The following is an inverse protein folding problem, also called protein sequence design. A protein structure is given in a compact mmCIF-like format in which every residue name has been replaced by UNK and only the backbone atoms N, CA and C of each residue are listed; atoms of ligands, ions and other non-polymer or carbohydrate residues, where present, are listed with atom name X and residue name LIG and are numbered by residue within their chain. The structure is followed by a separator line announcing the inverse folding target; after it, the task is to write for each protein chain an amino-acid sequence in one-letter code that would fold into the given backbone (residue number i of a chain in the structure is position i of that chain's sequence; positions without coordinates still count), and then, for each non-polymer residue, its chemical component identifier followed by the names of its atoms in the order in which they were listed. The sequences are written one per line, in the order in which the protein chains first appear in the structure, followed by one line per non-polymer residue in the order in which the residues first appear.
data_IF_390230296864
#
_entry.id   IF_390230296864
#
_cell.length_a   1.000
_cell.length_b   1.000
_cell.length_c   1.000
_cell.angle_alpha   90.00
_cell.angle_beta   90.00
_cell.angle_gamma   90.00
#
_symmetry.space_group_name_H-M   'P 1'
#
loop_
_entity.id
_entity.type
_entity.pdbx_description
1 polymer ?
#
# COMPACT_ATOMS: atom_id res chain seq x y z
N UNK A 1 -13.89 7.02 18.64
CA UNK A 1 -14.33 6.33 17.14
C UNK A 1 -13.69 5.32 17.54
N UNK A 2 -14.14 4.32 16.66
CA UNK A 2 -13.73 2.78 16.63
C UNK A 2 -13.11 2.95 15.15
N UNK A 3 -11.63 2.15 15.22
CA UNK A 3 -10.59 2.27 14.48
C UNK A 3 -11.09 0.71 13.47
N UNK A 4 -11.34 1.46 11.83
CA UNK A 4 -11.89 0.57 11.11
C UNK A 4 -10.28 -0.48 10.92
N UNK A 5 -9.34 -0.16 11.00
CA UNK A 5 -8.50 -1.23 10.56
C UNK A 5 -7.94 -1.97 11.80
N UNK A 6 -8.83 -1.44 13.34
CA UNK A 6 -9.16 -2.57 14.37
C UNK A 6 -10.02 -3.37 14.24
N UNK A 7 -11.05 -3.00 13.29
CA UNK A 7 -12.26 -4.33 13.06
C UNK A 7 -11.07 -4.98 11.75
N UNK A 8 -10.80 -4.36 10.61
CA UNK A 8 -10.38 -5.35 10.02
C UNK A 8 -9.13 -6.40 10.19
N UNK A 9 -8.62 -6.48 11.10
CA UNK A 9 -7.69 -7.25 11.82
C UNK A 9 -8.57 -8.56 12.23
N UNK A 10 -9.22 -8.67 12.54
CA UNK A 10 -10.31 -9.53 13.07
C UNK A 10 -10.52 -10.45 11.70
N UNK A 11 -10.86 -9.93 10.43
CA UNK A 11 -11.32 -10.57 9.35
C UNK A 11 -10.66 -11.61 9.05
N UNK A 12 -10.77 -12.91 7.93
CA UNK A 12 -9.83 -14.04 7.60
C UNK A 12 -9.57 -13.33 6.32
N UNK A 13 -8.59 -13.79 5.66
CA UNK A 13 -7.71 -14.08 4.74
C UNK A 13 -8.47 -14.42 3.39
N UNK A 14 -9.05 -13.70 2.53
CA UNK A 14 -9.95 -13.62 1.76
C UNK A 14 -10.87 -12.90 2.30
N UNK A 15 -11.62 -12.50 3.16
CA UNK A 15 -12.63 -11.68 3.38
C UNK A 15 -12.50 -9.77 3.08
N UNK A 16 -14.64 -9.33 3.18
CA UNK A 16 -13.80 -8.05 2.20
C UNK A 16 -14.28 -6.87 3.41
N UNK A 17 -13.34 -6.11 3.30
CA UNK A 17 -13.43 -4.84 4.29
C UNK A 17 -14.77 -3.93 3.66
N UNK A 18 -15.30 -3.17 4.67
CA UNK A 18 -16.35 -2.44 4.67
C UNK A 18 -16.17 -1.13 3.40
N UNK A 19 -14.77 -1.51 3.68
CA UNK A 19 -14.36 -0.38 2.02
C UNK A 19 -14.34 -0.73 0.64
N UNK A 20 -14.60 -2.50 1.05
CA UNK A 20 -14.20 -3.29 -0.11
C UNK A 20 -12.85 -3.53 -0.37
N UNK A 21 -11.65 -3.46 0.32
CA UNK A 21 -10.55 -3.82 0.13
C UNK A 21 -10.82 -6.01 0.37
N UNK A 22 -9.96 -6.16 0.08
CA UNK A 22 -9.24 -7.88 0.78
C UNK A 22 -8.30 -7.83 1.26
N UNK A 23 -8.68 -8.69 2.44
CA UNK A 23 -7.72 -9.34 3.37
C UNK A 23 -6.68 -10.58 2.22
N UNK A 24 -5.41 -9.89 2.17
CA UNK A 24 -4.08 -11.30 1.12
C UNK A 24 -3.45 -11.93 2.06
N UNK A 25 -3.20 -11.22 3.30
CA UNK A 25 -2.19 -11.70 4.56
C UNK A 25 -2.69 -11.83 5.86
N UNK A 26 -1.98 -12.68 6.68
CA UNK A 26 -1.85 -12.46 7.85
C UNK A 26 -0.60 -13.23 8.36
N UNK A 27 -0.22 -12.83 9.61
CA UNK A 27 0.75 -13.73 10.22
C UNK A 27 0.15 -13.37 12.01
N UNK A 28 1.21 -14.07 13.27
CA UNK A 28 1.10 -13.82 14.20
C UNK A 28 -0.52 -14.11 14.62
N UNK A 29 -0.79 -13.01 15.67
CA UNK A 29 -1.91 -13.17 16.49
C UNK A 29 -2.21 -11.69 16.70
N UNK A 30 -2.93 -11.14 17.66
CA UNK A 30 -3.88 -9.73 17.49
C UNK A 30 -2.74 -8.89 18.34
N UNK A 31 -1.68 -9.55 19.24
CA UNK A 31 -0.27 -8.35 19.73
C UNK A 31 0.77 -8.55 18.89
N UNK A 32 1.08 -9.20 18.24
CA UNK A 32 2.36 -9.50 17.92
C UNK A 32 2.48 -9.69 15.98
N UNK A 33 1.15 -9.84 15.58
CA UNK A 33 0.52 -9.87 14.36
C UNK A 33 0.54 -8.46 13.01
N UNK A 34 0.41 -8.89 11.79
CA UNK A 34 0.36 -8.48 10.79
C UNK A 34 -0.70 -8.76 9.65
N UNK A 35 -0.78 -8.04 8.81
CA UNK A 35 -2.00 -7.95 8.42
C UNK A 35 -1.82 -7.37 7.03
N UNK A 36 -2.50 -8.03 5.83
CA UNK A 36 -2.10 -7.47 4.32
C UNK A 36 -3.76 -6.63 3.79
N UNK A 37 -4.06 -6.00 3.22
CA UNK A 37 -5.12 -5.65 2.01
C UNK A 37 -4.84 -5.65 0.92
N UNK A 38 -5.07 -5.49 -0.23
CA UNK A 38 -5.59 -5.30 -1.52
C UNK A 38 -6.76 -4.44 -1.49
N UNK A 39 -6.49 -2.88 -1.86
CA UNK A 39 -7.37 -1.92 -2.43
C UNK A 39 -7.83 -2.27 -3.91
N UNK A 40 -9.43 -1.88 -3.61
CA UNK A 40 -10.26 -2.28 -5.20
C UNK A 40 -9.77 -0.83 -6.17
N UNK A 41 -9.12 0.61 -4.95
CA UNK A 41 -8.81 1.61 -6.00
C UNK A 41 -7.53 1.54 -6.21
N UNK A 42 -6.69 2.10 -6.94
CA UNK A 42 -5.32 2.42 -7.30
C UNK A 42 -4.86 4.06 -7.71
N UNK A 43 -3.80 4.34 -7.25
CA UNK A 43 -3.65 6.16 -7.81
C UNK A 43 -3.23 6.03 -9.61
N UNK A 44 -2.97 4.69 -9.80
CA UNK A 44 -2.39 5.02 -11.14
C UNK A 44 -3.15 4.25 -12.33
N UNK A 45 -2.75 3.78 -13.44
CA UNK A 45 -3.49 3.17 -14.55
C UNK A 45 -3.96 1.77 -13.66
N UNK A 46 -5.52 1.39 -13.57
CA UNK A 46 -6.16 0.90 -13.07
C UNK A 46 -6.44 -0.54 -13.96
N UNK A 47 -5.27 -0.48 -15.15
CA UNK A 47 -5.11 -1.78 -15.93
C UNK A 47 -3.27 -2.20 -15.63
N UNK A 48 -2.69 -1.79 -14.77
CA UNK A 48 -1.48 -2.28 -14.29
C UNK A 48 -1.00 -2.27 -13.09
N UNK A 49 -1.62 -0.74 -12.19
CA UNK A 49 -1.12 -0.89 -10.79
C UNK A 49 -2.13 -1.30 -9.91
N UNK A 50 -1.88 -1.31 -8.22
CA UNK A 50 -2.69 -1.81 -7.78
C UNK A 50 -2.24 -1.27 -6.25
N UNK A 51 -2.86 -1.01 -5.42
CA UNK A 51 -2.46 -0.42 -3.56
C UNK A 51 -2.88 -2.09 -2.88
N UNK A 52 -1.41 -2.10 -2.08
CA UNK A 52 -1.48 -3.18 -1.16
C UNK A 52 -1.80 -1.82 0.18
N UNK A 53 -2.64 -2.32 1.33
CA UNK A 53 -1.59 -1.47 2.54
C UNK A 53 -1.54 -3.01 3.60
N UNK A 54 -0.34 -2.58 4.58
CA UNK A 54 0.39 -3.33 5.44
C UNK A 54 -0.08 -2.74 6.47
N UNK A 55 -0.78 -3.60 7.85
CA UNK A 55 -0.72 -2.79 9.18
C UNK A 55 -0.41 -4.08 9.95
N UNK A 56 -0.25 -3.56 11.38
CA UNK A 56 -0.05 -4.37 12.53
C UNK A 56 -1.47 -5.00 12.94
N UNK A 57 -1.87 -6.09 13.40
CA UNK A 57 -3.39 -6.38 13.97
C UNK A 57 -3.60 -5.56 15.24
N UNK A 58 -2.52 -5.03 16.30
CA UNK A 58 -2.85 -4.27 17.18
C UNK A 58 -2.74 -2.64 16.96
N UNK A 59 -3.26 -2.01 17.31
CA UNK A 59 -3.55 -0.48 17.29
C UNK A 59 -2.34 0.29 17.83
N UNK A 60 -1.36 0.40 17.01
CA UNK A 60 -0.17 1.46 17.18
C UNK A 60 -0.41 2.89 16.58
N UNK A 61 -0.35 3.79 17.47
CA UNK A 61 -0.21 5.16 17.12
C UNK A 61 1.17 5.45 16.41
N UNK A 62 2.26 5.12 16.77
CA UNK A 62 3.80 5.35 16.36
C UNK A 62 4.62 4.54 15.53
N UNK A 63 5.24 4.52 14.83
CA UNK A 63 6.31 3.97 14.02
C UNK A 63 7.27 3.16 15.33
N UNK A 64 7.57 3.75 16.22
CA UNK A 64 8.55 3.33 17.38
C UNK A 64 7.38 2.57 18.10
N UNK A 65 6.47 2.22 18.21
CA UNK A 65 5.85 1.18 19.19
C UNK A 65 5.70 -0.04 18.42
N UNK A 66 6.41 -0.22 16.99
CA UNK A 66 7.04 -1.22 16.42
C UNK A 66 7.65 -2.39 17.05
N UNK A 67 8.84 -1.45 18.22
CA UNK A 67 9.77 -2.24 18.66
C UNK A 67 9.77 -2.10 20.14
N UNK A 68 8.15 -2.06 20.61
CA UNK A 68 7.81 -2.83 21.74
C UNK A 68 7.71 -4.14 22.14
N UNK A 69 7.72 -4.84 20.78
CA UNK A 69 7.58 -6.75 20.41
C UNK A 69 8.41 -6.96 19.84
N UNK A 70 9.41 -8.00 20.24
CA UNK A 70 10.31 -8.45 18.99
C UNK A 70 9.96 -9.42 18.24
N UNK A 71 8.93 -10.04 18.15
CA UNK A 71 7.95 -11.08 17.42
C UNK A 71 6.64 -10.10 16.60
N UNK A 72 6.78 -8.59 17.18
CA UNK A 72 6.29 -8.04 16.12
C UNK A 72 6.78 -7.09 14.88
N UNK A 73 8.29 -6.85 15.40
CA UNK A 73 9.29 -6.13 14.40
C UNK A 73 9.43 -7.14 13.85
N UNK A 74 9.59 -8.95 14.03
CA UNK A 74 9.99 -9.89 13.05
C UNK A 74 9.34 -9.75 12.42
N UNK A 75 7.88 -9.86 12.67
CA UNK A 75 6.41 -10.41 11.63
C UNK A 75 6.33 -9.38 10.88
N UNK A 76 6.88 -7.81 11.30
CA UNK A 76 6.88 -6.42 10.11
C UNK A 76 7.50 -6.76 9.23
N UNK A 77 9.09 -7.69 9.18
CA UNK A 77 9.77 -7.68 8.36
C UNK A 77 9.47 -8.70 7.45
N UNK A 78 9.15 -10.31 8.11
CA UNK A 78 8.27 -11.17 7.21
C UNK A 78 7.39 -10.92 6.20
N UNK A 79 6.45 -10.03 6.79
CA UNK A 79 4.84 -9.65 5.81
C UNK A 79 5.51 -8.98 5.28
N UNK A 80 6.50 -7.84 5.49
CA UNK A 80 7.05 -6.48 4.16
C UNK A 80 7.48 -7.68 3.34
N UNK A 81 8.41 -8.28 3.61
CA UNK A 81 9.42 -9.09 2.21
C UNK A 81 8.32 -10.11 1.30
N UNK A 82 7.74 -10.50 2.23
CA UNK A 82 6.79 -11.64 1.39
C UNK A 82 5.73 -10.67 0.38
N UNK A 83 4.92 -9.57 1.23
CA UNK A 83 4.01 -9.19 0.42
C UNK A 83 4.95 -8.42 -0.82
N UNK A 84 6.17 -7.35 -0.86
CA UNK A 84 7.05 -7.02 -1.92
C UNK A 84 7.39 -8.09 -3.01
N UNK A 85 7.84 -9.25 -2.54
CA UNK A 85 7.68 -10.50 -3.24
C UNK A 85 6.99 -10.91 -4.29
N UNK A 86 5.42 -10.66 -3.35
CA UNK A 86 4.43 -11.36 -3.96
C UNK A 86 3.94 -10.58 -5.28
N UNK A 87 4.19 -9.31 -4.45
CA UNK A 87 3.70 -7.93 -5.78
C UNK A 87 4.62 -7.93 -6.68
N UNK A 88 6.12 -7.77 -6.42
CA UNK A 88 7.09 -7.79 -7.78
C UNK A 88 6.38 -8.95 -8.98
N UNK A 89 6.51 -9.89 -8.29
CA UNK A 89 6.39 -10.88 -9.52
C UNK A 89 4.86 -10.84 -10.48
N UNK A 90 3.91 -10.24 -9.74
CA UNK A 90 2.42 -9.59 -10.45
C UNK A 90 2.67 -8.85 -11.55
N UNK A 91 3.69 -7.95 -11.31
CA UNK A 91 4.00 -6.71 -11.81
C UNK A 91 5.29 -7.51 -12.94
N UNK A 92 5.98 -8.35 -12.55
CA UNK A 92 6.95 -8.97 -13.74
C UNK A 92 6.45 -9.75 -14.88
N UNK A 93 5.17 -10.66 -14.33
CA UNK A 93 4.23 -11.17 -15.38
C UNK A 93 3.60 -10.30 -16.41
N UNK A 94 3.86 -9.15 -16.32
CA UNK A 94 3.30 -8.15 -17.23
C UNK A 94 4.41 -7.08 -17.82
N UNK A 95 5.73 -6.79 -17.34
CA UNK A 95 6.80 -6.20 -17.70
C UNK A 95 8.13 -7.30 -18.67
N UNK A 96 7.90 -7.45 -19.58
CA UNK A 96 9.11 -8.35 -20.06
C UNK A 96 10.27 -7.15 -19.98
N UNK A 97 11.28 -7.71 -19.41
CA UNK A 97 12.13 -6.60 -19.64
C UNK A 97 13.45 -6.79 -18.17
N UNK A 98 12.37 -6.85 -17.09
CA UNK A 98 13.40 -6.78 -15.86
C UNK A 98 13.25 -7.26 -14.56
N UNK A 99 14.36 -7.76 -13.85
CA UNK A 99 14.26 -8.98 -13.13
C UNK A 99 14.05 -8.85 -11.64
N UNK A 100 14.10 -7.20 -11.37
CA UNK A 100 13.28 -6.75 -9.95
C UNK A 100 13.02 -5.23 -10.77
N UNK A 101 11.69 -4.99 -10.02
CA UNK A 101 10.45 -4.16 -10.26
C UNK A 101 10.61 -3.17 -8.98
N UNK A 102 10.84 -1.80 -9.20
CA UNK A 102 10.75 -1.02 -8.12
C UNK A 102 9.43 -1.05 -7.28
N UNK A 103 9.29 -1.16 -5.95
CA UNK A 103 8.04 -1.17 -5.46
C UNK A 103 8.04 0.06 -4.58
N UNK A 104 7.26 0.99 -4.32
CA UNK A 104 6.82 2.38 -3.77
C UNK A 104 6.30 2.06 -2.15
N UNK A 105 6.70 2.49 -1.82
CA UNK A 105 6.54 2.14 -0.30
C UNK A 105 6.41 3.65 0.65
N UNK A 106 5.17 4.01 1.44
CA UNK A 106 4.72 5.00 1.99
C UNK A 106 4.43 4.18 3.70
N UNK A 107 4.62 4.81 4.52
CA UNK A 107 4.24 4.82 6.02
C UNK A 107 3.34 5.84 6.26
N UNK A 108 2.47 5.58 6.81
CA UNK A 108 1.23 7.06 7.61
C UNK A 108 0.94 6.06 9.10
N UNK A 109 1.25 7.68 10.14
CA UNK A 109 0.59 7.64 11.29
C UNK A 109 -0.09 9.27 11.56
N UNK A 110 -1.44 9.40 10.72
CA UNK A 110 -1.70 11.08 11.21
C UNK A 110 -2.17 10.57 12.30
N UNK A 111 -1.76 12.01 13.88
CA UNK A 111 -2.65 12.19 14.59
C UNK A 111 -3.81 12.44 14.62
N UNK A 112 -5.08 12.65 15.22
CA UNK A 112 -5.12 11.81 16.93
C UNK A 112 -5.00 10.05 16.87
N UNK A 113 -5.58 9.53 15.45
CA UNK A 113 -6.37 8.48 16.03
C UNK A 113 -6.16 7.53 14.74
N UNK A 114 -4.90 7.41 13.66
CA UNK A 114 -4.35 7.12 12.78
C UNK A 114 -3.58 5.32 13.17
N UNK A 115 -4.08 4.24 13.04
CA UNK A 115 -3.48 3.25 13.11
C UNK A 115 -2.30 3.28 11.82
N UNK A 116 -1.02 3.26 12.75
CA UNK A 116 0.08 2.83 11.90
C UNK A 116 -0.51 2.09 10.48
N UNK A 117 0.06 2.24 8.97
CA UNK A 117 -0.25 1.04 7.76
C UNK A 117 1.28 1.62 7.21
N UNK A 118 1.32 0.75 6.34
CA UNK A 118 1.97 1.02 4.99
C UNK A 118 1.41 0.76 4.03
N UNK A 119 2.02 1.79 2.56
CA UNK A 119 1.52 1.55 1.49
C UNK A 119 2.47 0.81 0.35
N UNK A 120 2.05 -0.23 -0.49
CA UNK A 120 2.76 -0.55 -1.17
C UNK A 120 1.99 -1.08 -2.73
N UNK A 121 2.88 -0.39 -3.52
CA UNK A 121 2.58 -0.07 -4.97
C UNK A 121 3.18 -0.31 -5.62
N UNK A 122 3.24 -0.60 -7.13
CA UNK A 122 4.17 -0.62 -8.28
C UNK A 122 4.56 1.15 -8.54
N UNK A 123 5.91 0.73 -8.61
CA UNK A 123 6.72 2.39 -8.32
C UNK A 123 6.89 2.85 -10.16
N UNK A 124 5.66 2.94 -10.98
CA UNK A 124 6.10 3.36 -12.39
C UNK A 124 4.78 4.06 -12.91
N UNK A 125 5.57 5.18 -13.74
CA UNK A 125 4.84 6.73 -15.00
C UNK A 125 4.75 7.42 -13.64
N UNK A 126 3.57 7.90 -13.58
CA UNK A 126 2.96 9.15 -12.47
C UNK A 126 2.78 9.08 -11.11
N UNK A 127 3.24 7.53 -10.65
CA UNK A 127 2.86 7.04 -8.98
C UNK A 127 4.68 7.14 -8.90
N UNK A 128 5.52 6.60 -10.29
CA UNK A 128 6.59 6.91 -9.59
C UNK A 128 7.46 8.18 -9.68
N UNK A 129 7.15 8.99 -8.66
CA UNK A 129 7.82 10.59 -8.52
C UNK A 129 8.98 10.15 -7.67
N UNK A 130 10.33 10.62 -7.41
CA UNK A 130 11.69 10.67 -7.02
C UNK A 130 11.49 10.64 -5.45
N UNK A 131 10.54 11.71 -5.06
CA UNK A 131 10.20 12.28 -3.58
C UNK A 131 9.06 11.55 -3.06
N UNK A 132 9.67 11.35 -2.24
CA UNK A 132 8.63 10.35 -0.77
C UNK A 132 7.37 11.35 0.02
N UNK A 133 7.72 12.76 -0.80
CA UNK A 133 6.68 13.74 -0.28
C UNK A 133 5.08 13.82 -1.15
N UNK A 134 5.46 13.69 -2.14
CA UNK A 134 4.53 13.70 -3.50
C UNK A 134 3.77 12.59 -3.78
N UNK A 135 3.55 11.79 -3.19
CA UNK A 135 2.59 10.76 -3.22
C UNK A 135 1.22 11.11 -3.82
N UNK A 136 1.00 12.89 -3.79
CA UNK A 136 -0.32 13.05 -3.79
C UNK A 136 -0.41 13.73 -5.29
N UNK A 137 0.27 14.07 -6.24
CA UNK A 137 1.02 14.90 -6.95
C UNK A 137 1.51 13.71 -8.24
N UNK A 138 1.20 13.85 -9.48
CA UNK A 138 1.54 13.22 -10.57
C UNK A 138 2.53 13.78 -11.59
N UNK A 139 2.62 15.32 -11.41
CA UNK A 139 3.83 16.02 -12.20
C UNK A 139 4.19 16.96 -11.57
N UNK A 140 5.51 17.72 -11.76
CA UNK A 140 6.21 18.38 -11.43
C UNK A 140 6.76 19.44 -12.73
N UNK A 141 5.97 20.44 -12.85
CA UNK A 141 6.14 21.48 -14.09
C UNK A 141 7.02 22.80 -13.18
N UNK A 142 8.17 23.00 -13.07
CA UNK A 142 8.35 24.41 -12.47
C UNK A 142 8.16 25.85 -13.90
N UNK A 143 6.44 26.39 -13.30
CA UNK A 143 6.84 27.35 -13.86
C UNK A 143 7.52 28.55 -13.69
N UNK A 144 7.27 29.55 -14.57
CA UNK A 144 7.28 30.89 -14.67
C UNK A 144 6.00 31.83 -14.60
N UNK A 145 5.81 32.94 -13.33
CA UNK A 145 4.80 33.35 -13.78
C UNK A 145 4.89 35.09 -14.19
N UNK A 146 4.15 35.56 -14.45
CA UNK A 146 3.78 37.39 -15.79
C UNK A 146 5.11 38.22 -14.31
N UNK A 147 5.65 38.06 -12.93
CA UNK A 147 6.03 38.71 -12.46
C UNK A 147 7.58 38.34 -12.12
N UNK A 148 7.89 37.00 -12.83
CA UNK A 148 9.92 36.31 -12.65
C UNK A 148 9.30 35.52 -11.31
N UNK A 149 8.48 34.85 -10.84
CA UNK A 149 8.47 34.21 -9.58
C UNK A 149 8.48 32.68 -10.13
N UNK A 150 8.93 31.72 -9.37
CA UNK A 150 8.94 30.38 -10.04
C UNK A 150 7.78 29.69 -9.02
N UNK A 151 7.08 28.86 -9.93
CA UNK A 151 5.72 28.13 -9.07
C UNK A 151 5.90 26.85 -9.60
N UNK A 152 6.00 25.97 -8.91
CA UNK A 152 5.32 24.36 -8.99
C UNK A 152 3.68 24.01 -9.56
N UNK A 153 3.94 23.54 -10.33
CA UNK A 153 2.22 23.03 -11.05
C UNK A 153 2.12 21.55 -11.19
N UNK A 154 1.06 21.01 -9.98
CA UNK A 154 0.85 19.84 -9.61
C UNK A 154 -0.21 18.96 -9.76
N UNK A 155 -0.37 17.92 -10.59
CA UNK A 155 -1.38 17.28 -10.90
C UNK A 155 -2.01 16.37 -9.59
N UNK A 156 -2.67 16.52 -9.09
CA UNK A 156 -3.63 15.58 -8.08
C UNK A 156 -3.47 14.12 -8.92
N UNK A 157 -2.86 13.06 -7.48
CA UNK A 157 -3.07 11.88 -7.60
C UNK A 157 -4.62 11.18 -7.72
N UNK A 158 -5.87 10.77 -8.10
CA UNK A 158 -6.69 10.30 -8.40
C UNK A 158 -6.93 8.65 -8.43
N UNK A 159 -7.41 8.87 -7.47
CA UNK A 159 -7.74 7.50 -7.00
C UNK A 159 -8.83 6.93 -8.25
N UNK A 160 -8.96 5.77 -9.07
CA UNK A 160 -9.29 5.04 -9.84
C UNK A 160 -9.59 3.51 -9.41
N UNK A 161 -11.10 3.01 -9.52
CA UNK A 161 -11.41 1.74 -9.16
C UNK A 161 -11.48 1.05 -10.08
N UNK A 162 -10.13 -0.15 -9.81
CA UNK A 162 -10.14 -1.77 -10.54
C UNK A 162 -11.12 -2.15 -11.27
N UNK A 163 -11.70 -2.64 -12.20
CA UNK A 163 -12.22 -3.27 -12.86
C UNK A 163 -12.42 -4.68 -11.53
N UNK A 164 -13.95 -5.09 -11.78
CA UNK A 164 -14.50 -6.48 -11.03
C UNK A 164 -13.41 -7.62 -10.99
N UNK A 165 -13.37 -7.85 -12.38
CA UNK A 165 -12.62 -9.21 -12.66
C UNK A 165 -11.09 -8.66 -12.23
N UNK A 166 -10.71 -7.78 -12.66
CA UNK A 166 -9.31 -7.33 -12.46
C UNK A 166 -8.90 -7.15 -10.85
N UNK A 167 -9.56 -7.18 -9.97
CA UNK A 167 -9.67 -7.14 -8.60
C UNK A 167 -9.50 -8.42 -7.59
N UNK A 168 -10.69 -9.15 -8.52
CA UNK A 168 -10.55 -10.46 -8.06
C UNK A 168 -9.63 -11.55 -8.28
N UNK A 169 -9.18 -11.42 -9.53
CA UNK A 169 -8.13 -11.73 -9.86
C UNK A 169 -6.36 -11.74 -9.08
N UNK A 170 -6.58 -10.24 -8.95
CA UNK A 170 -5.10 -9.95 -8.23
C UNK A 170 -5.42 -10.33 -6.44
N UNK A 171 -6.50 -10.04 -5.95
CA UNK A 171 -6.76 -10.95 -4.63
C UNK A 171 -6.63 -12.20 -4.88
N UNK A 172 -6.77 -13.06 -5.72
CA UNK A 172 -6.66 -14.47 -5.82
C UNK A 172 -5.32 -15.09 -6.26
N UNK A 173 -4.50 -14.10 -7.12
CA UNK A 173 -3.34 -14.58 -7.34
C UNK A 173 -2.04 -14.07 -5.88
N UNK A 174 -2.62 -12.88 -5.05
CA UNK A 174 -1.61 -12.25 -4.08
C UNK A 174 -2.09 -13.30 -2.96
N UNK A 175 -3.44 -14.03 -2.60
CA UNK A 175 -3.53 -14.74 -1.77
C UNK A 175 -2.43 -16.50 -2.11
N UNK A 176 -2.17 -16.58 -3.08
CA UNK A 176 -2.08 -18.08 -3.80
C UNK A 176 -0.33 -17.61 -3.35
N UNK A 177 0.38 -16.28 -3.90
CA UNK A 177 1.98 -16.00 -4.14
C UNK A 177 1.99 -15.90 -2.28
N UNK A 178 0.96 -15.79 -1.43
CA UNK A 178 1.21 -15.13 0.15
C UNK A 178 1.12 -16.59 0.97
N UNK A 179 0.55 -17.62 0.39
CA UNK A 179 1.10 -19.13 1.21
C UNK A 179 1.75 -19.73 1.74
#
# INVERSE_FOLDING_TARGET
MKCEFCEEANLKVGDKTRYGAVVIYKIGNTKNGWFATLSPRTGGDPEKDFSIQLMPCAHLKYFSDINSNQELTKNYGIAFGKICAAAGQLVKEKDKGNDRIPLGTYGKCKHPDEHVHFKIFPYKGAIGQPFTTDSSFARKEICVDEDGEEFVKLTPVKKVNLSKKRFEQLANELIKLLK
#
